data_IF_894137999434
#
_entry.id   IF_894137999434
#
_cell.length_a   1.000
_cell.length_b   1.000
_cell.length_c   1.000
_cell.angle_alpha   90.00
_cell.angle_beta   90.00
_cell.angle_gamma   90.00
#
_symmetry.space_group_name_H-M   'P 1'
#
loop_
_entity.id
_entity.type
_entity.pdbx_description
1 polymer ?
#
# COMPACT_ATOMS: atom_id res chain seq x y z
N UNK A 1 2.86 -25.28 11.25
CA UNK A 1 3.74 -25.31 9.70
C UNK A 1 4.38 -24.86 9.26
N UNK A 2 5.55 -25.52 8.43
CA UNK A 2 6.64 -25.33 8.38
C UNK A 2 5.97 -24.93 6.71
N UNK A 3 5.54 -23.19 6.12
CA UNK A 3 5.43 -22.76 4.93
C UNK A 3 6.42 -22.16 5.04
N UNK A 4 7.02 -22.10 3.77
CA UNK A 4 8.07 -21.22 2.83
C UNK A 4 7.57 -20.09 2.25
N UNK A 5 7.41 -19.02 1.94
CA UNK A 5 7.06 -17.27 1.10
C UNK A 5 8.27 -17.71 -0.05
N UNK A 6 7.63 -16.50 -0.68
CA UNK A 6 8.80 -15.88 -2.12
C UNK A 6 8.40 -14.85 -2.01
N UNK A 7 9.61 -14.27 -1.98
CA UNK A 7 9.63 -12.61 -1.35
C UNK A 7 9.71 -12.04 -3.23
N UNK A 8 9.42 -10.56 -3.06
CA UNK A 8 9.78 -9.91 -4.23
C UNK A 8 10.68 -10.24 -4.74
N UNK A 9 12.04 -10.32 -4.52
CA UNK A 9 13.23 -10.33 -5.19
C UNK A 9 13.32 -11.95 -5.67
N UNK A 10 12.61 -13.00 -5.78
CA UNK A 10 12.25 -14.43 -6.11
C UNK A 10 13.16 -15.14 -4.85
N UNK A 11 13.53 -14.71 -3.67
CA UNK A 11 14.21 -15.76 -2.63
C UNK A 11 13.15 -16.14 -2.20
N UNK A 12 13.53 -17.16 -1.42
CA UNK A 12 12.37 -18.09 -0.40
C UNK A 12 13.04 -17.61 1.27
N UNK A 13 12.48 -17.61 1.89
CA UNK A 13 12.25 -17.98 3.19
C UNK A 13 11.23 -18.12 4.06
N UNK A 14 11.47 -19.03 5.46
CA UNK A 14 10.40 -19.21 6.30
C UNK A 14 9.47 -18.09 6.17
N UNK A 15 8.18 -18.51 6.23
CA UNK A 15 7.08 -17.55 7.11
C UNK A 15 7.04 -17.99 8.36
N UNK A 16 6.84 -16.43 8.59
CA UNK A 16 7.14 -15.86 10.03
C UNK A 16 5.62 -15.08 10.07
N UNK A 17 4.50 -16.05 10.89
CA UNK A 17 3.25 -15.23 11.18
C UNK A 17 2.98 -14.23 11.78
N UNK A 18 4.30 -13.85 12.63
CA UNK A 18 4.94 -12.49 13.47
C UNK A 18 4.37 -11.11 12.43
N UNK A 19 4.92 -11.49 11.73
CA UNK A 19 4.76 -10.39 10.37
C UNK A 19 3.51 -10.22 9.96
N UNK A 20 2.46 -10.70 9.90
CA UNK A 20 0.92 -10.87 9.24
C UNK A 20 0.42 -10.40 11.07
N UNK A 21 0.37 -10.51 12.04
CA UNK A 21 0.02 -9.79 13.31
C UNK A 21 0.91 -8.36 13.42
N UNK A 22 1.93 -8.23 13.19
CA UNK A 22 2.39 -6.85 13.40
C UNK A 22 2.29 -5.60 12.76
N UNK A 23 1.41 -6.62 11.04
CA UNK A 23 0.82 -5.71 10.09
C UNK A 23 -0.43 -5.38 10.61
N UNK A 24 -1.36 -5.72 11.21
CA UNK A 24 -2.70 -6.16 11.41
C UNK A 24 -2.35 -4.98 12.52
N UNK A 25 -1.75 -4.86 13.78
CA UNK A 25 -1.41 -4.36 15.23
C UNK A 25 -1.40 -2.64 14.08
N UNK A 26 -0.95 -2.63 13.69
CA UNK A 26 -0.65 -1.21 13.13
C UNK A 26 -1.43 -0.62 12.25
N UNK A 27 -2.32 -1.32 11.74
CA UNK A 27 -3.20 -1.36 10.73
C UNK A 27 -4.37 -0.96 11.46
N UNK A 28 -4.70 -1.50 12.84
CA UNK A 28 -5.46 -1.38 13.91
C UNK A 28 -5.42 -0.04 14.93
N UNK A 29 -4.04 0.49 14.56
CA UNK A 29 -3.82 1.71 15.75
C UNK A 29 -4.80 2.88 15.83
N UNK A 30 -5.26 3.18 16.87
CA UNK A 30 -6.14 4.08 17.42
C UNK A 30 -7.43 3.26 17.06
N UNK A 31 -7.79 1.85 16.62
CA UNK A 31 -9.17 1.57 16.64
C UNK A 31 -9.33 0.60 17.51
N UNK A 32 -10.13 0.82 19.18
CA UNK A 32 -10.17 0.23 20.22
C UNK A 32 -11.11 -0.95 19.41
N UNK A 33 -11.84 -0.96 19.22
CA UNK A 33 -13.08 -1.84 18.78
C UNK A 33 -12.36 -3.05 17.73
N UNK A 34 -11.60 -2.55 16.83
CA UNK A 34 -11.16 -3.91 16.43
C UNK A 34 -9.21 -4.46 16.80
N UNK A 35 -8.85 -3.50 17.67
CA UNK A 35 -7.73 -3.92 18.31
C UNK A 35 -7.53 -5.74 18.53
N UNK A 36 -9.04 -6.02 19.53
CA UNK A 36 -8.84 -7.46 20.15
C UNK A 36 -8.63 -8.43 18.85
N UNK A 37 -9.21 -8.10 17.86
CA UNK A 37 -9.37 -9.07 16.52
C UNK A 37 -8.23 -9.34 16.01
N UNK A 38 -7.38 -8.77 16.25
CA UNK A 38 -6.19 -8.71 15.28
C UNK A 38 -5.84 -10.39 15.27
N UNK A 39 -5.66 -11.11 16.45
CA UNK A 39 -4.92 -12.24 16.60
C UNK A 39 -6.10 -13.68 15.59
N UNK A 40 -7.64 -13.06 15.45
CA UNK A 40 -8.43 -13.67 14.92
C UNK A 40 -8.26 -13.75 13.49
N UNK A 41 -7.81 -12.83 13.03
CA UNK A 41 -8.01 -12.23 11.81
C UNK A 41 -6.57 -12.60 11.22
N UNK A 42 -5.56 -12.35 11.93
CA UNK A 42 -4.07 -13.32 11.94
C UNK A 42 -4.17 -14.72 11.79
N UNK A 43 -5.19 -15.57 12.24
CA UNK A 43 -5.47 -16.78 12.38
C UNK A 43 -6.20 -17.17 11.01
N UNK A 44 -7.43 -16.46 10.86
CA UNK A 44 -8.29 -16.82 9.46
C UNK A 44 -7.57 -16.47 8.24
N UNK A 45 -6.37 -15.61 8.35
CA UNK A 45 -5.53 -15.24 7.14
C UNK A 45 -4.51 -16.47 6.86
N UNK A 46 -3.98 -17.23 7.87
CA UNK A 46 -2.91 -18.17 7.94
C UNK A 46 -3.41 -19.26 7.72
N UNK A 47 -4.98 -19.60 7.28
CA UNK A 47 -5.52 -20.91 7.36
C UNK A 47 -5.60 -20.73 5.36
N UNK A 48 -5.60 -19.79 5.01
CA UNK A 48 -5.63 -19.61 3.25
C UNK A 48 -4.45 -19.70 2.97
N UNK A 49 -3.14 -19.19 3.57
CA UNK A 49 -1.64 -19.70 3.13
C UNK A 49 -1.24 -21.37 2.55
N UNK A 50 -0.44 -20.86 2.02
CA UNK A 50 -0.04 -22.60 1.48
C UNK A 50 1.80 -22.50 0.88
N UNK A 51 2.40 -23.45 0.65
CA UNK A 51 4.01 -23.50 0.55
C UNK A 51 4.38 -23.26 -0.56
N UNK A 52 4.88 -21.73 -0.67
CA UNK A 52 5.41 -20.85 -1.79
C UNK A 52 5.12 -19.46 -2.53
N UNK A 53 3.67 -19.84 -1.46
CA UNK A 53 2.88 -18.22 -1.56
C UNK A 53 3.94 -16.97 -1.68
N UNK A 54 3.42 -16.03 -2.32
CA UNK A 54 3.93 -14.70 -2.72
C UNK A 54 3.65 -14.04 -1.05
N UNK A 55 4.83 -12.74 -1.51
CA UNK A 55 4.18 -11.55 0.22
C UNK A 55 2.99 -11.15 -0.59
N UNK A 56 3.22 -10.63 -1.82
CA UNK A 56 2.14 -10.02 -2.49
C UNK A 56 0.42 -10.60 -1.91
N UNK A 57 0.66 -11.70 -2.63
CA UNK A 57 -0.84 -12.99 -2.28
C UNK A 57 -0.96 -12.77 -0.46
N UNK A 58 0.07 -12.75 -0.06
CA UNK A 58 -0.13 -13.05 1.51
C UNK A 58 -0.64 -11.25 1.78
N UNK A 59 0.01 -10.14 1.53
CA UNK A 59 -0.82 -9.31 1.71
C UNK A 59 -2.37 -8.95 1.35
N UNK A 60 -3.04 -9.54 0.53
CA UNK A 60 -3.94 -9.75 -0.53
C UNK A 60 -4.94 -10.44 0.67
N UNK A 61 -4.24 -11.71 0.85
CA UNK A 61 -5.13 -12.44 1.82
C UNK A 61 -5.55 -11.92 3.03
N UNK A 62 -4.53 -10.92 3.79
CA UNK A 62 -5.02 -10.18 5.08
C UNK A 62 -5.65 -9.38 4.63
N UNK A 63 -5.97 -8.78 3.24
CA UNK A 63 -7.05 -7.47 3.26
C UNK A 63 -7.74 -8.31 3.44
N UNK A 64 -8.38 -9.06 2.26
CA UNK A 64 -9.46 -9.91 2.03
C UNK A 64 -9.94 -10.48 3.48
N UNK A 65 -9.42 -11.08 4.01
CA UNK A 65 -9.91 -11.04 5.58
C UNK A 65 -10.46 -9.87 6.40
N UNK A 66 -10.08 -9.11 6.32
CA UNK A 66 -10.27 -8.02 7.14
C UNK A 66 -11.94 -7.41 6.45
N UNK A 67 -11.45 -7.73 5.19
CA UNK A 67 -13.22 -7.18 4.18
C UNK A 67 -13.96 -7.88 4.48
N UNK A 68 -13.96 -9.26 4.58
CA UNK A 68 -15.10 -10.14 5.39
C UNK A 68 -15.76 -10.09 6.38
N UNK A 69 -14.89 -9.29 7.42
CA UNK A 69 -15.29 -8.84 8.73
C UNK A 69 -16.01 -6.93 9.21
N UNK A 70 -15.89 -6.63 7.77
CA UNK A 70 -16.69 -4.48 7.63
C UNK A 70 -17.87 -4.80 7.89
N UNK A 71 -18.60 -6.36 7.23
CA UNK A 71 -20.29 -5.99 7.91
C UNK A 71 -20.62 -6.20 9.64
N UNK A 72 -19.33 -6.56 10.11
CA UNK A 72 -19.35 -6.95 11.62
C UNK A 72 -18.92 -5.60 12.46
N UNK A 73 -17.90 -4.86 11.91
CA UNK A 73 -17.63 -3.31 12.25
C UNK A 73 -16.73 -2.70 11.44
N UNK A 74 -17.69 -1.44 11.47
CA UNK A 74 -16.94 -0.49 10.25
C UNK A 74 -15.22 -0.15 10.31
N UNK A 75 -15.10 -0.18 11.29
CA UNK A 75 -13.73 -0.17 11.51
C UNK A 75 -12.80 -0.73 11.10
N UNK A 76 -13.23 -1.83 10.26
CA UNK A 76 -12.54 -2.99 9.71
C UNK A 76 -12.07 -2.16 8.16
N UNK A 77 -12.86 -1.27 7.57
CA UNK A 77 -12.44 -0.59 6.23
C UNK A 77 -11.56 0.41 6.71
N UNK A 78 -11.28 0.91 7.68
CA UNK A 78 -9.69 1.79 7.68
C UNK A 78 -8.50 0.43 8.14
N UNK A 79 -9.01 -0.69 8.77
CA UNK A 79 -7.69 -1.66 8.74
C UNK A 79 -7.83 -2.00 7.03
N UNK A 80 -8.40 -1.75 6.22
CA UNK A 80 -7.97 -2.40 5.13
C UNK A 80 -7.52 -1.11 4.36
N UNK A 81 -7.99 0.15 4.10
CA UNK A 81 -7.41 0.95 3.63
C UNK A 81 -5.97 1.12 4.09
N UNK A 82 -5.42 0.95 5.47
CA UNK A 82 -4.03 0.86 5.53
C UNK A 82 -3.19 0.07 5.25
N UNK A 83 -3.65 -1.16 5.02
CA UNK A 83 -3.48 -2.09 4.55
C UNK A 83 -3.04 -2.45 3.25
N UNK A 84 -3.91 -2.22 2.10
CA UNK A 84 -3.64 -1.42 0.79
C UNK A 84 -3.22 -0.74 0.65
N UNK A 85 -2.81 0.79 1.71
CA UNK A 85 -2.13 1.96 1.24
C UNK A 85 -0.48 1.73 1.85
N UNK A 86 -0.68 0.57 2.76
CA UNK A 86 1.17 -0.17 3.22
C UNK A 86 1.90 -1.02 1.78
N UNK A 87 0.86 -1.72 1.51
CA UNK A 87 1.02 -2.87 -0.05
C UNK A 87 1.26 -1.81 -1.11
N UNK A 88 0.53 -0.58 -1.44
CA UNK A 88 0.95 0.10 -2.51
C UNK A 88 2.28 1.27 -2.05
N UNK A 89 2.44 1.39 -0.76
CA UNK A 89 3.85 2.06 -0.54
C UNK A 89 4.91 1.47 -0.52
N UNK A 90 5.22 0.08 -0.33
CA UNK A 90 5.95 -0.68 -0.30
C UNK A 90 6.54 -0.68 -1.70
N UNK A 91 5.35 -0.94 -2.78
CA UNK A 91 5.89 -1.63 -4.41
C UNK A 91 6.60 0.04 -4.55
N UNK A 92 5.64 1.23 -4.58
CA UNK A 92 5.95 2.55 -5.11
C UNK A 92 7.59 2.84 -4.40
N UNK A 93 7.08 3.31 -3.60
CA UNK A 93 8.70 3.85 -2.74
C UNK A 93 9.01 2.80 -1.89
N UNK A 94 9.14 1.18 -2.33
CA UNK A 94 10.53 0.46 -2.04
C UNK A 94 10.27 0.21 -0.51
N UNK A 95 11.61 -0.89 0.00
CA UNK A 95 11.03 -1.32 1.39
C UNK A 95 11.84 -0.05 2.31
N UNK A 96 11.05 0.47 2.96
CA UNK A 96 11.78 1.16 4.03
C UNK A 96 11.06 1.13 6.10
N UNK A 97 11.56 1.54 6.69
CA UNK A 97 11.40 1.12 7.83
C UNK A 97 10.05 2.09 8.42
N UNK A 98 9.07 0.79 8.53
CA UNK A 98 7.17 0.84 8.04
C UNK A 98 6.85 1.87 9.40
N UNK A 99 7.35 2.04 10.03
CA UNK A 99 6.95 3.13 11.21
C UNK A 99 6.65 4.70 11.23
N UNK A 100 7.62 5.06 10.15
CA UNK A 100 7.62 6.73 10.10
C UNK A 100 7.38 7.09 9.13
N UNK A 101 6.12 7.97 9.53
CA UNK A 101 5.65 8.76 8.46
C UNK A 101 6.28 10.17 7.78
N UNK A 102 7.17 10.24 8.66
CA UNK A 102 8.56 11.28 8.16
C UNK A 102 8.98 10.78 6.84
N UNK A 103 9.88 9.25 6.94
CA UNK A 103 10.14 8.94 6.12
C UNK A 103 9.52 8.21 4.46
N UNK A 104 7.99 8.01 4.66
CA UNK A 104 7.23 7.88 3.98
C UNK A 104 7.24 9.24 3.06
N UNK A 105 6.46 10.51 3.97
CA UNK A 105 6.68 11.73 3.14
C UNK A 105 7.87 12.35 2.66
N UNK A 106 9.56 11.91 2.95
CA UNK A 106 10.21 12.63 2.36
C UNK A 106 10.67 11.18 1.25
N UNK A 107 10.25 10.17 1.07
CA UNK A 107 10.10 9.24 0.01
C UNK A 107 9.42 9.73 -1.20
N UNK A 108 8.06 10.29 -0.99
CA UNK A 108 7.33 10.94 -1.66
C UNK A 108 7.89 12.24 -2.67
N UNK A 109 8.31 12.70 -1.42
CA UNK A 109 8.97 14.25 -2.00
C UNK A 109 10.25 13.85 -3.15
N UNK A 110 10.85 12.73 -2.79
CA UNK A 110 11.99 12.33 -3.27
C UNK A 110 12.05 11.71 -5.12
N UNK A 111 10.68 10.72 -4.90
CA UNK A 111 10.34 9.95 -5.94
C UNK A 111 9.90 10.72 -6.86
N UNK A 112 8.76 11.88 -6.83
CA UNK A 112 7.84 12.90 -7.31
C UNK A 112 8.34 13.10 -8.63
N UNK A 113 9.59 14.00 -8.74
CA UNK A 113 9.92 14.27 -9.99
C UNK A 113 10.84 13.20 -10.78
N UNK A 114 11.38 12.23 -10.19
CA UNK A 114 11.63 11.58 -11.12
C UNK A 114 10.73 10.60 -11.83
N UNK A 115 9.82 10.98 -11.23
CA UNK A 115 8.44 9.67 -10.75
C UNK A 115 7.67 10.55 -12.54
N UNK A 116 7.73 11.47 -12.64
CA UNK A 116 6.76 12.67 -13.88
C UNK A 116 7.82 12.11 -14.73
N UNK A 117 9.19 12.26 -14.99
CA UNK A 117 10.44 12.65 -15.64
C UNK A 117 10.32 10.96 -16.03
N UNK A 118 10.02 10.04 -15.46
CA UNK A 118 10.19 8.64 -16.00
C UNK A 118 8.96 8.14 -16.84
N UNK A 119 7.96 9.14 -16.33
CA UNK A 119 6.28 8.55 -16.92
C UNK A 119 5.83 9.29 -18.48
N UNK A 120 7.03 10.46 -18.45
CA UNK A 120 6.88 11.47 -19.92
C UNK A 120 7.89 10.33 -20.78
N UNK A 121 8.78 9.64 -19.97
CA UNK A 121 9.58 8.77 -21.34
C UNK A 121 9.07 7.78 -21.49
N UNK A 122 8.21 7.09 -20.71
CA UNK A 122 7.57 6.20 -21.07
C UNK A 122 6.36 6.50 -22.22
N UNK A 123 5.94 7.68 -22.33
CA UNK A 123 4.78 8.27 -23.02
C UNK A 123 3.56 8.16 -22.40
N UNK A 124 3.46 7.70 -21.41
CA UNK A 124 2.12 7.83 -20.27
C UNK A 124 1.45 9.39 -20.13
N UNK A 125 2.74 10.16 -20.12
CA UNK A 125 2.49 11.89 -19.74
C UNK A 125 2.68 12.45 -20.81
N UNK A 126 2.35 13.17 -20.96
CA UNK A 126 2.76 15.07 -22.03
C UNK A 126 4.18 15.58 -21.18
N UNK A 127 4.94 15.95 -22.33
CA UNK A 127 6.28 16.10 -21.84
C UNK A 127 6.43 17.38 -21.51
N UNK A 128 4.93 18.50 -21.38
CA UNK A 128 4.90 19.78 -20.61
C UNK A 128 4.70 19.71 -19.37
N UNK A 129 4.61 18.62 -18.83
CA UNK A 129 4.51 18.09 -17.40
C UNK A 129 6.21 17.86 -16.65
N UNK A 130 7.52 18.27 -17.82
CA UNK A 130 8.54 18.71 -17.53
C UNK A 130 8.62 19.80 -16.97
N UNK A 131 8.08 20.81 -17.69
CA UNK A 131 8.14 22.30 -17.63
C UNK A 131 7.58 22.95 -16.07
N UNK A 132 7.21 22.33 -15.29
CA UNK A 132 6.95 22.75 -13.74
C UNK A 132 8.25 22.45 -12.89
N UNK A 133 8.22 23.22 -11.94
CA UNK A 133 9.12 22.89 -10.76
C UNK A 133 8.65 21.68 -9.89
N UNK A 134 9.18 20.50 -10.40
CA UNK A 134 8.51 19.35 -9.77
C UNK A 134 9.11 19.21 -8.39
N UNK A 135 10.58 19.52 -7.98
CA UNK A 135 10.76 19.97 -6.61
C UNK A 135 10.85 20.75 -6.13
N UNK A 136 10.06 21.87 -6.76
CA UNK A 136 9.31 22.44 -5.35
C UNK A 136 7.66 22.05 -5.11
N UNK A 137 7.08 21.25 -6.26
CA UNK A 137 5.47 20.93 -6.02
C UNK A 137 5.56 19.49 -4.82
N UNK A 138 6.82 19.07 -5.46
CA UNK A 138 6.96 17.60 -4.10
C UNK A 138 6.35 17.92 -2.85
N UNK A 139 6.98 19.55 -2.26
CA UNK A 139 7.08 19.86 -1.14
C UNK A 139 5.85 19.84 -0.22
N UNK A 140 4.65 19.88 -1.46
CA UNK A 140 3.41 20.13 -1.06
C UNK A 140 2.38 18.84 -0.92
N UNK A 141 3.13 17.46 -0.70
CA UNK A 141 2.72 16.24 -0.88
C UNK A 141 2.33 16.42 0.63
N UNK A 142 0.96 16.14 0.90
CA UNK A 142 1.14 15.75 2.69
C UNK A 142 0.05 13.84 2.87
N UNK A 143 0.81 13.49 2.83
CA UNK A 143 0.87 11.92 3.33
C UNK A 143 -0.45 11.90 4.26
N UNK A 144 -0.70 12.45 5.10
CA UNK A 144 -1.65 12.61 6.51
C UNK A 144 -2.59 12.53 5.92
N UNK A 145 -3.28 13.11 4.42
CA UNK A 145 -4.36 13.35 4.02
C UNK A 145 -4.94 11.68 3.26
N UNK A 146 -3.99 10.50 3.13
CA UNK A 146 -4.25 9.31 2.76
C UNK A 146 -4.93 8.57 3.38
N UNK A 147 -4.94 9.06 5.15
CA UNK A 147 -5.96 8.76 6.47
C UNK A 147 -7.49 8.89 5.86
N UNK A 148 -7.69 10.40 5.19
CA UNK A 148 -9.29 10.46 4.88
C UNK A 148 -10.36 9.46 4.05
N UNK A 149 -8.71 8.36 3.23
CA UNK A 149 -9.46 7.58 2.42
C UNK A 149 -10.22 6.36 2.95
N UNK A 150 -10.97 5.68 2.58
CA UNK A 150 -12.15 4.70 2.57
C UNK A 150 -11.46 3.76 1.60
N UNK A 151 -12.13 2.74 2.04
CA UNK A 151 -11.13 1.33 1.24
C UNK A 151 -11.89 1.29 -0.63
N UNK A 152 -12.93 1.21 -0.58
CA UNK A 152 -13.40 1.55 -1.75
C UNK A 152 -12.86 2.57 -2.55
N UNK A 153 -12.87 4.07 -2.13
CA UNK A 153 -12.25 5.17 -2.76
C UNK A 153 -10.57 5.10 -3.21
N UNK A 154 -10.23 4.50 -2.31
CA UNK A 154 -8.43 4.21 -2.61
C UNK A 154 -8.81 3.15 -3.41
N UNK A 155 -9.50 1.91 -3.84
CA UNK A 155 -9.79 0.92 -4.36
C UNK A 155 -9.81 1.05 -5.96
N UNK A 156 -10.68 2.39 -5.83
CA UNK A 156 -11.32 3.21 -7.37
C UNK A 156 -10.10 3.72 -7.68
N UNK A 157 -9.35 4.37 -7.13
CA UNK A 157 -8.99 5.23 -7.44
C UNK A 157 -7.14 4.31 -8.06
N UNK A 158 -6.75 3.78 -7.30
CA UNK A 158 -5.93 2.32 -7.97
C UNK A 158 -6.24 1.99 -9.22
N UNK A 159 -7.45 1.40 -9.14
CA UNK A 159 -7.40 0.47 -10.16
C UNK A 159 -8.32 1.26 -11.25
N UNK A 160 -8.62 2.44 -11.50
CA UNK A 160 -9.23 3.22 -12.62
C UNK A 160 -8.55 4.43 -13.28
N UNK A 161 -8.18 4.98 -12.21
CA UNK A 161 -7.66 6.42 -12.16
C UNK A 161 -5.89 6.47 -12.12
N UNK A 162 -5.45 5.48 -11.70
CA UNK A 162 -3.94 5.95 -11.54
C UNK A 162 -3.21 5.06 -12.59
N UNK A 163 -2.30 5.34 -12.86
CA UNK A 163 -1.06 5.37 -14.12
C UNK A 163 -0.78 3.78 -14.11
N UNK A 164 -0.78 3.05 -14.75
CA UNK A 164 -0.42 1.90 -14.34
C UNK A 164 0.57 0.98 -15.64
N UNK A 165 1.39 0.24 -15.06
CA UNK A 165 2.45 -0.68 -15.92
C UNK A 165 1.86 -1.17 -17.05
N UNK A 166 2.37 -2.09 -17.99
CA UNK A 166 2.42 -3.25 -19.08
C UNK A 166 1.28 -4.15 -18.03
N UNK A 167 1.75 -4.36 -17.14
CA UNK A 167 0.88 -5.49 -16.37
C UNK A 167 -0.41 -5.68 -15.88
N UNK A 168 -0.72 -4.02 -16.40
CA UNK A 168 -2.16 -3.24 -15.24
C UNK A 168 -1.81 -3.19 -13.31
N UNK A 169 -0.68 -3.07 -13.21
CA UNK A 169 -0.74 -2.90 -11.81
C UNK A 169 -0.17 -0.93 -11.76
N UNK A 170 -1.10 -0.78 -10.55
CA UNK A 170 -0.60 0.91 -10.57
C UNK A 170 0.55 1.43 -9.88
N UNK A 171 0.94 2.14 -10.70
CA UNK A 171 2.75 2.98 -10.37
C UNK A 171 2.45 4.33 -9.49
N UNK A 172 1.13 4.28 -8.91
CA UNK A 172 0.93 5.72 -8.31
C UNK A 172 1.01 5.41 -6.67
N UNK A 173 1.04 6.07 -5.75
CA UNK A 173 0.24 6.39 -4.32
C UNK A 173 -0.69 7.34 -4.91
N UNK A 174 -1.64 7.49 -3.89
CA UNK A 174 -2.61 8.64 -4.04
C UNK A 174 -2.10 9.97 -4.14
N UNK A 175 -1.01 10.20 -3.56
CA UNK A 175 -0.23 11.09 -3.21
C UNK A 175 0.36 11.99 -5.00
N UNK A 176 0.95 10.88 -5.22
CA UNK A 176 1.53 10.98 -6.33
C UNK A 176 0.16 11.21 -7.64
N UNK A 177 -0.34 10.66 -7.60
CA UNK A 177 -1.99 10.66 -8.51
C UNK A 177 -2.45 12.19 -8.51
N UNK A 178 -3.02 12.67 -7.07
CA UNK A 178 -2.97 14.02 -6.93
C UNK A 178 -2.06 14.86 -7.44
N UNK A 179 -1.24 15.25 -6.80
CA UNK A 179 -0.06 16.14 -7.57
C UNK A 179 0.32 15.76 -9.01
N UNK A 180 -0.29 15.09 -9.95
CA UNK A 180 0.43 14.77 -10.99
C UNK A 180 -1.39 15.39 -11.98
N UNK A 181 -2.75 15.41 -11.65
CA UNK A 181 -4.02 15.83 -12.17
C UNK A 181 -4.04 17.44 -11.16
N UNK A 182 -3.46 17.84 -10.19
CA UNK A 182 -3.72 19.41 -9.68
C UNK A 182 -3.35 20.09 -10.40
#
# INVERSE_FOLDING_TARGET
MNLNITRRDGTKEAFDADRINRALERACAGLPDVVGKVIQIGTETELSLYDGITEEEIDEATINTALQNVKDDPDYDKVETRLLLKTVYKRILGDYERNNSVIVAERHVEIFPKYIKQAVADGLLDKRMENFDLEELAKYIDTSRDELFQYAGLSTLLHRYSLKDKNNISQETPQLFFMRVS
#
